data_IF_157792868399
#
_entry.id   IF_157792868399
#
_cell.length_a   1.000
_cell.length_b   1.000
_cell.length_c   1.000
_cell.angle_alpha   90.00
_cell.angle_beta   90.00
_cell.angle_gamma   90.00
#
_symmetry.space_group_name_H-M   'P 1'
#
loop_
_entity.id
_entity.type
_entity.pdbx_description
1 polymer ?
#
# COMPACT_ATOMS: atom_id res chain seq x y z
N UNK A 1 -12.28 -23.40 4.44
CA UNK A 1 -12.34 -22.16 3.31
C UNK A 1 -12.52 -22.76 2.07
N UNK A 2 -13.94 -22.33 1.30
CA UNK A 2 -13.96 -22.53 -0.02
C UNK A 2 -13.15 -21.68 -0.88
N UNK A 3 -12.95 -21.58 -1.70
CA UNK A 3 -11.85 -20.75 -2.77
C UNK A 3 -12.47 -19.96 -3.25
N UNK A 4 -12.08 -18.61 -2.73
CA UNK A 4 -13.12 -17.43 -3.35
C UNK A 4 -14.15 -16.85 -2.32
N UNK A 5 -14.41 -17.53 -1.21
CA UNK A 5 -15.55 -16.80 0.12
C UNK A 5 -14.66 -15.33 0.61
N UNK A 6 -13.26 -15.69 0.92
CA UNK A 6 -12.10 -14.90 1.45
C UNK A 6 -12.42 -13.52 0.31
N UNK A 7 -12.45 -13.45 -1.00
CA UNK A 7 -12.17 -12.26 -1.72
C UNK A 7 -13.77 -11.57 -1.65
N UNK A 8 -14.75 -12.31 -1.52
CA UNK A 8 -15.99 -11.83 -1.73
C UNK A 8 -16.13 -11.16 -0.23
N UNK A 9 -15.67 -12.06 1.08
CA UNK A 9 -16.06 -11.20 2.24
C UNK A 9 -15.36 -9.78 2.26
N UNK A 10 -14.05 -9.84 1.66
CA UNK A 10 -12.60 -8.66 1.19
C UNK A 10 -13.71 -7.25 0.67
N UNK A 11 -14.31 -7.60 -0.68
CA UNK A 11 -15.12 -7.14 -1.48
C UNK A 11 -16.00 -6.20 -0.43
N UNK A 12 -17.14 -6.65 0.41
CA UNK A 12 -17.89 -5.99 1.19
C UNK A 12 -16.90 -4.49 2.16
N UNK A 13 -15.86 -5.03 2.43
CA UNK A 13 -15.34 -4.31 3.44
C UNK A 13 -13.97 -3.45 2.64
N UNK A 14 -14.19 -3.06 1.07
CA UNK A 14 -13.54 -2.56 0.45
C UNK A 14 -13.04 -1.11 1.14
N UNK A 15 -14.02 -0.40 1.21
CA UNK A 15 -14.03 1.29 1.87
C UNK A 15 -13.14 0.76 3.46
N UNK A 16 -13.27 -0.11 4.20
CA UNK A 16 -12.45 0.02 5.31
C UNK A 16 -11.04 -0.28 5.13
N UNK A 17 -10.78 -1.32 3.55
CA UNK A 17 -9.90 -1.77 3.78
C UNK A 17 -8.76 -0.48 2.78
N UNK A 18 -9.02 0.34 2.12
CA UNK A 18 -8.72 1.64 1.74
C UNK A 18 -8.54 2.46 2.56
N UNK A 19 -9.44 2.98 3.70
CA UNK A 19 -8.58 3.87 5.02
C UNK A 19 -7.78 3.18 5.57
N UNK A 20 -7.89 1.75 5.63
CA UNK A 20 -6.76 1.44 6.50
C UNK A 20 -5.65 1.47 5.87
N UNK A 21 -5.53 1.38 4.47
CA UNK A 21 -3.89 1.84 4.13
C UNK A 21 -3.75 3.42 4.15
N UNK A 22 -4.82 3.91 3.79
CA UNK A 22 -4.66 5.75 4.39
C UNK A 22 -4.39 5.97 5.70
N UNK A 23 -4.34 5.34 6.49
CA UNK A 23 -4.36 5.29 7.68
C UNK A 23 -2.49 4.52 8.14
N UNK A 24 -2.13 3.96 7.10
CA UNK A 24 -0.72 3.25 7.35
C UNK A 24 -1.04 2.02 8.44
N UNK A 25 -1.83 1.46 8.45
CA UNK A 25 -2.24 0.06 9.12
C UNK A 25 -0.80 -1.26 8.76
N UNK A 26 -1.04 -1.65 9.81
CA UNK A 26 -0.11 -3.02 9.27
C UNK A 26 -1.42 -4.02 9.06
N UNK A 27 -0.61 -5.09 8.16
CA UNK A 27 -1.90 -5.78 7.79
C UNK A 27 -2.18 -6.90 9.13
N UNK A 28 -1.77 -6.90 10.00
CA UNK A 28 -2.03 -7.37 11.22
C UNK A 28 -2.90 -6.95 12.49
N UNK A 29 -2.85 -5.44 12.09
CA UNK A 29 -4.40 -4.68 12.46
C UNK A 29 -5.30 -4.71 11.64
N UNK A 30 -5.37 -4.85 10.34
CA UNK A 30 -6.30 -4.76 9.66
C UNK A 30 -7.21 -6.03 10.45
N UNK A 31 -5.97 -7.57 10.25
CA UNK A 31 -6.61 -8.62 9.95
C UNK A 31 -7.40 -8.59 11.66
N UNK A 32 -6.98 -8.24 12.21
CA UNK A 32 -7.19 -8.42 13.99
C UNK A 32 -8.44 -7.80 13.84
N UNK A 33 -8.71 -6.04 13.15
CA UNK A 33 -10.11 -5.39 13.05
C UNK A 33 -11.33 -6.29 12.19
N UNK A 34 -10.47 -6.68 11.03
CA UNK A 34 -11.70 -7.56 10.30
C UNK A 34 -12.30 -8.92 11.03
N UNK A 35 -11.19 -9.50 12.16
CA UNK A 35 -12.35 -11.01 12.90
C UNK A 35 -13.43 -10.12 14.24
N UNK A 36 -12.66 -9.08 14.60
CA UNK A 36 -13.94 -7.84 15.30
C UNK A 36 -15.19 -7.78 14.41
N UNK A 37 -15.25 -7.44 13.58
CA UNK A 37 -16.16 -7.68 12.61
C UNK A 37 -16.36 -9.17 11.95
N UNK A 38 -16.20 -9.79 12.58
CA UNK A 38 -16.54 -11.41 12.08
C UNK A 38 -16.04 -12.00 10.74
N UNK A 39 -15.47 -10.71 10.11
CA UNK A 39 -14.46 -11.35 8.94
C UNK A 39 -13.05 -12.36 8.88
N UNK A 40 -13.20 -13.55 9.13
CA UNK A 40 -12.15 -14.39 9.35
C UNK A 40 -11.39 -14.38 8.09
N UNK A 41 -10.69 -14.36 7.93
CA UNK A 41 -10.01 -14.17 6.60
C UNK A 41 -8.05 -14.35 7.05
N UNK A 42 -7.46 -14.99 5.91
CA UNK A 42 -6.02 -15.70 6.18
C UNK A 42 -5.28 -14.69 6.14
N UNK A 43 -4.50 -14.01 6.82
CA UNK A 43 -3.25 -13.02 6.39
C UNK A 43 -2.68 -13.28 5.01
N UNK A 44 -2.45 -14.01 4.43
CA UNK A 44 -1.93 -14.45 3.22
C UNK A 44 -3.67 -13.74 2.11
N UNK A 45 -4.99 -14.29 2.53
CA UNK A 45 -5.42 -13.89 1.49
C UNK A 45 -5.50 -12.13 1.60
N UNK A 46 -5.66 -11.75 2.57
CA UNK A 46 -6.04 -10.26 2.84
C UNK A 46 -4.87 -9.54 1.87
N UNK A 47 -3.32 -9.78 2.12
CA UNK A 47 -2.46 -9.37 1.46
C UNK A 47 -2.45 -9.23 0.03
N UNK A 48 -2.68 -10.68 -0.83
CA UNK A 48 -3.40 -10.58 -1.92
C UNK A 48 -4.09 -9.56 -2.81
N UNK A 49 -5.28 -9.40 -1.95
CA UNK A 49 -6.55 -8.68 -2.08
C UNK A 49 -6.18 -7.45 -2.24
N UNK A 50 -5.10 -7.11 -1.12
CA UNK A 50 -4.76 -5.54 -0.94
C UNK A 50 -4.17 -5.52 -2.34
N UNK A 51 -3.01 -6.42 -2.51
CA UNK A 51 -2.14 -6.04 -3.95
C UNK A 51 -2.58 -6.07 -4.98
N UNK A 52 -3.69 -7.17 -4.97
CA UNK A 52 -4.02 -7.29 -6.70
C UNK A 52 -5.45 -6.72 -6.98
N UNK A 53 -6.47 -6.34 -5.64
CA UNK A 53 -7.45 -5.72 -5.66
C UNK A 53 -7.39 -3.79 -5.65
N UNK A 54 -6.63 -3.99 -4.65
CA UNK A 54 -6.05 -2.44 -3.75
C UNK A 54 -4.74 -1.98 -4.38
N UNK A 55 -4.28 -2.46 -5.42
CA UNK A 55 -3.24 -2.48 -6.08
C UNK A 55 -2.59 -0.58 -6.16
N UNK A 56 -3.60 -0.08 -6.42
CA UNK A 56 -3.30 1.85 -6.67
C UNK A 56 -3.16 2.40 -5.13
N UNK A 57 -3.66 1.82 -4.43
CA UNK A 57 -3.98 2.61 -2.47
C UNK A 57 -2.64 1.32 -1.88
N UNK A 58 -2.21 0.35 -2.24
CA UNK A 58 -1.41 0.16 -1.85
C UNK A 58 0.36 0.37 -2.38
N UNK A 59 0.13 0.74 -4.02
CA UNK A 59 1.16 2.10 -4.30
C UNK A 59 1.65 2.60 -3.67
N UNK A 60 0.31 3.53 -3.48
CA UNK A 60 0.45 4.80 -2.58
C UNK A 60 0.83 4.64 -1.27
N UNK A 61 0.50 3.84 -0.21
CA UNK A 61 0.94 2.95 0.88
C UNK A 61 2.59 2.65 0.64
N UNK A 62 2.96 2.20 -0.57
CA UNK A 62 4.33 2.15 -0.06
C UNK A 62 4.85 3.08 -0.71
N UNK A 63 4.72 4.06 -1.20
CA UNK A 63 5.00 5.58 -1.78
C UNK A 63 5.37 6.25 -0.31
N UNK A 64 4.14 6.21 0.53
CA UNK A 64 4.29 7.27 1.72
C UNK A 64 5.26 6.21 3.05
N UNK A 65 4.98 4.99 3.32
CA UNK A 65 5.71 4.43 4.13
C UNK A 65 6.97 3.85 4.03
N UNK A 66 8.04 3.64 2.30
CA UNK A 66 8.63 3.04 2.45
C UNK A 66 8.61 1.37 2.92
N UNK A 67 7.82 1.31 2.82
CA UNK A 67 7.70 -0.64 3.47
C UNK A 67 6.77 -1.04 3.10
N UNK A 68 6.49 -2.51 2.28
CA UNK A 68 5.52 -3.26 2.10
C UNK A 68 4.87 -3.52 3.71
N UNK A 69 3.19 -3.99 3.29
CA UNK A 69 2.26 -4.59 4.22
C UNK A 69 3.30 -6.19 5.31
N UNK A 70 4.41 -6.81 4.52
CA UNK A 70 4.84 -7.87 5.23
C UNK A 70 5.87 -7.30 6.24
N UNK A 71 5.56 -6.34 6.83
CA UNK A 71 6.75 -6.12 8.27
C UNK A 71 6.37 -6.85 9.09
N UNK A 72 6.36 -8.09 9.18
CA UNK A 72 6.77 -9.30 10.12
C UNK A 72 8.17 -8.42 11.27
N UNK A 73 7.88 -8.07 11.66
CA UNK A 73 8.89 -7.20 12.95
C UNK A 73 8.08 -6.48 13.50
N UNK A 74 8.21 -6.27 14.62
CA UNK A 74 7.66 -5.06 15.69
C UNK A 74 8.79 -3.92 15.09
N UNK A 75 7.98 -3.75 13.76
CA UNK A 75 9.24 -2.47 12.98
C UNK A 75 7.98 -0.76 13.90
N UNK A 76 8.38 -0.38 14.81
CA UNK A 76 7.85 1.20 15.40
C UNK A 76 7.35 1.68 14.10
N UNK A 77 6.20 1.85 13.55
CA UNK A 77 5.76 2.71 12.59
C UNK A 77 5.82 3.84 13.12
N UNK A 78 7.18 4.67 12.54
CA UNK A 78 7.09 5.81 13.09
C UNK A 78 5.76 6.92 12.74
N UNK A 79 5.07 6.89 14.24
CA UNK A 79 3.63 7.47 13.78
C UNK A 79 3.93 9.18 13.18
N UNK A 80 4.98 9.66 12.98
CA UNK A 80 5.34 11.10 12.62
C UNK A 80 5.60 10.96 11.07
N UNK A 81 5.65 10.05 10.29
CA UNK A 81 5.09 10.15 8.69
C UNK A 81 3.82 9.58 8.30
N UNK A 82 2.81 9.02 9.07
CA UNK A 82 1.66 9.58 9.18
C UNK A 82 1.29 11.48 9.32
N UNK A 83 1.61 11.83 10.18
CA UNK A 83 0.99 12.86 10.65
C UNK A 83 1.47 13.85 9.87
N UNK A 84 2.38 13.76 8.73
CA UNK A 84 2.90 14.59 8.15
C UNK A 84 2.39 14.72 6.63
N UNK A 85 1.67 13.43 6.14
CA UNK A 85 1.08 13.52 5.06
C UNK A 85 -0.09 14.35 4.96
N UNK A 86 -0.26 15.55 4.57
CA UNK A 86 -1.47 16.51 3.83
C UNK A 86 -1.64 15.49 2.42
N UNK A 87 -3.15 15.05 2.17
CA UNK A 87 -3.40 14.83 1.18
C UNK A 87 -2.71 16.00 0.42
N UNK A 88 -2.18 16.20 -0.59
CA UNK A 88 -1.48 17.00 -2.11
C UNK A 88 -2.50 16.72 -3.45
N UNK A 89 -4.08 16.77 -3.03
CA UNK A 89 -4.76 16.76 -4.25
C UNK A 89 -4.30 17.17 -5.35
N UNK A 90 -4.21 16.58 -6.26
CA UNK A 90 -3.61 17.15 -7.79
C UNK A 90 -2.12 17.64 -7.72
N UNK A 91 -1.01 17.08 -8.28
CA UNK A 91 -0.27 17.12 -9.39
C UNK A 91 0.08 16.15 -9.81
N UNK A 92 -0.32 15.55 -10.97
CA UNK A 92 0.23 14.73 -12.59
C UNK A 92 1.58 15.50 -12.51
N UNK A 93 2.88 15.22 -12.03
CA UNK A 93 4.12 15.33 -12.71
C UNK A 93 4.86 14.33 -13.83
N UNK A 94 4.84 13.97 -14.76
CA UNK A 94 4.98 13.55 -15.76
C UNK A 94 6.46 12.68 -15.59
N UNK A 95 6.86 11.67 -14.88
CA UNK A 95 8.05 10.86 -15.10
C UNK A 95 8.67 10.67 -16.36
N UNK A 96 8.87 11.45 -17.10
CA UNK A 96 9.87 10.76 -18.32
C UNK A 96 10.68 10.09 -17.76
N UNK A 97 10.72 8.43 -18.23
CA UNK A 97 11.13 7.62 -18.75
C UNK A 97 12.71 7.61 -19.69
N UNK A 98 13.72 7.55 -18.82
CA UNK A 98 15.07 6.93 -19.17
C UNK A 98 14.93 5.80 -19.86
N UNK A 99 14.79 5.31 -20.90
CA UNK A 99 14.48 3.77 -21.83
C UNK A 99 15.81 3.56 -22.65
N UNK A 100 16.81 4.13 -22.50
CA UNK A 100 18.03 3.74 -23.19
C UNK A 100 19.29 4.43 -22.33
N UNK A 101 20.21 2.83 -22.19
CA UNK A 101 21.61 3.73 -21.76
C UNK A 101 22.90 4.57 -21.91
N UNK A 102 22.02 5.22 -23.65
CA UNK A 102 23.06 6.24 -24.52
C UNK A 102 22.16 7.86 -23.89
N UNK A 103 20.74 7.58 -22.83
CA UNK A 103 20.51 9.06 -22.26
C UNK A 103 21.05 9.40 -20.56
N UNK A 104 21.77 8.16 -20.21
CA UNK A 104 22.67 8.45 -18.97
C UNK A 104 23.61 9.33 -19.00
N UNK A 105 24.54 9.47 -20.07
CA UNK A 105 25.35 10.59 -20.52
C UNK A 105 25.22 12.03 -20.86
N UNK A 106 23.97 11.97 -21.04
CA UNK A 106 23.21 13.80 -21.24
C UNK A 106 22.54 13.59 -19.66
N UNK A 107 22.34 12.91 -18.86
CA UNK A 107 21.85 13.33 -17.66
C UNK A 107 23.37 13.58 -16.74
N UNK A 108 24.30 13.04 -16.77
CA UNK A 108 25.45 13.59 -15.96
C UNK A 108 26.20 14.41 -16.73
N UNK A 109 26.29 15.21 -17.59
CA UNK A 109 26.74 16.25 -18.14
C UNK A 109 25.75 17.56 -17.67
N UNK A 110 24.89 17.72 -17.41
CA UNK A 110 23.97 18.57 -16.96
C UNK A 110 24.05 19.23 -15.77
N UNK A 111 24.77 18.32 -14.78
CA UNK A 111 24.99 18.30 -13.63
C UNK A 111 26.88 18.80 -13.09
N UNK A 112 27.72 19.52 -14.37
CA UNK A 112 28.65 20.14 -13.49
C UNK A 112 28.53 21.53 -14.01
#
# INVERSE_FOLDING_TARGET
MVKGQARILLYSKQAYLVKALKDFRTLYEIAAALELDGVKVSVSSLYRYMVNDLGEYYAEYLRCTGRGLVSSRRANGNPEFARKYKPTSYAVAKRERITNPSDMNKFLREKR
#
